data_IF_306943086704
#
_entry.id   IF_306943086704
#
_cell.length_a   1.000
_cell.length_b   1.000
_cell.length_c   1.000
_cell.angle_alpha   90.00
_cell.angle_beta   90.00
_cell.angle_gamma   90.00
#
_symmetry.space_group_name_H-M   'P 1'
#
loop_
_entity.id
_entity.type
_entity.pdbx_description
1 polymer ?
#
# COMPACT_ATOMS: atom_id res chain seq x y z
N UNK A 1 6.98 0.13 -43.04
CA UNK A 1 5.52 -0.73 -43.91
C UNK A 1 4.54 -1.65 -42.60
N UNK A 2 3.41 -0.61 -42.92
CA UNK A 2 2.50 -0.98 -42.21
C UNK A 2 1.19 -1.67 -43.66
N UNK A 3 0.87 -3.25 -42.73
CA UNK A 3 -0.45 -3.94 -43.49
C UNK A 3 -1.56 -3.20 -41.97
N UNK A 4 -2.88 -2.88 -43.16
CA UNK A 4 -4.33 -2.70 -41.93
C UNK A 4 -4.80 -4.06 -41.94
N UNK A 5 -4.86 -4.06 -40.31
CA UNK A 5 -6.17 -5.10 -39.82
C UNK A 5 -7.25 -4.89 -40.10
N UNK A 6 -8.52 -5.77 -40.34
CA UNK A 6 -9.80 -5.45 -40.39
C UNK A 6 -9.98 -5.69 -38.98
N UNK A 7 -11.55 -4.68 -38.87
CA UNK A 7 -12.12 -5.22 -37.76
C UNK A 7 -13.38 -5.99 -38.10
N UNK A 8 -13.33 -7.19 -36.90
CA UNK A 8 -14.34 -7.98 -37.25
C UNK A 8 -15.12 -8.07 -36.32
N UNK A 9 -16.28 -8.06 -36.03
CA UNK A 9 -17.64 -7.47 -34.76
C UNK A 9 -17.86 -9.08 -34.52
N UNK A 10 -18.14 -9.12 -33.20
CA UNK A 10 -18.55 -10.11 -32.99
C UNK A 10 -19.65 -10.38 -31.64
N UNK A 11 -20.86 -9.99 -32.12
CA UNK A 11 -22.08 -10.18 -30.94
C UNK A 11 -22.16 -11.83 -31.30
N UNK A 12 -22.60 -12.04 -29.99
CA UNK A 12 -23.42 -13.34 -29.81
C UNK A 12 -23.13 -14.86 -29.98
N UNK A 13 -22.31 -15.56 -29.05
CA UNK A 13 -22.35 -17.04 -28.93
C UNK A 13 -23.11 -17.62 -27.30
N UNK A 14 -24.02 -18.24 -27.51
CA UNK A 14 -24.73 -18.37 -26.33
C UNK A 14 -24.11 -19.85 -25.18
N UNK A 15 -24.57 -19.57 -23.99
CA UNK A 15 -24.21 -20.99 -23.55
C UNK A 15 -24.74 -22.45 -24.00
N UNK A 16 -24.11 -23.21 -24.14
CA UNK A 16 -24.16 -24.48 -23.47
C UNK A 16 -22.93 -25.54 -23.54
N UNK A 17 -23.15 -26.63 -22.88
CA UNK A 17 -22.37 -27.57 -22.91
C UNK A 17 -21.49 -27.86 -22.71
N UNK A 18 -20.37 -27.88 -21.45
CA UNK A 18 -19.03 -28.60 -21.01
C UNK A 18 -20.06 -29.49 -19.54
N UNK A 19 -20.28 -30.46 -19.71
CA UNK A 19 -20.61 -31.31 -18.37
C UNK A 19 -20.14 -32.87 -19.23
N UNK A 20 -18.86 -32.98 -19.12
CA UNK A 20 -18.53 -34.52 -18.31
C UNK A 20 -16.70 -34.20 -18.40
N UNK A 21 -16.33 -34.40 -17.22
CA UNK A 21 -14.88 -34.46 -16.66
C UNK A 21 -14.34 -34.79 -15.66
N UNK A 22 -15.09 -34.96 -14.91
CA UNK A 22 -15.17 -35.91 -13.63
C UNK A 22 -15.47 -37.41 -13.59
N UNK A 23 -14.92 -38.11 -14.13
CA UNK A 23 -14.66 -39.63 -13.14
C UNK A 23 -13.26 -40.19 -13.83
N UNK A 24 -12.22 -40.02 -12.66
CA UNK A 24 -11.33 -41.44 -12.77
C UNK A 24 -10.18 -40.21 -12.13
N UNK A 25 -10.26 -40.41 -10.86
CA UNK A 25 -9.14 -40.00 -9.65
C UNK A 25 -9.56 -41.21 -8.80
N UNK A 26 -8.81 -42.34 -8.91
CA UNK A 26 -8.52 -42.95 -7.73
C UNK A 26 -7.61 -42.86 -6.84
N UNK A 27 -7.62 -42.74 -5.24
CA UNK A 27 -5.82 -42.56 -5.06
C UNK A 27 -5.70 -44.36 -4.29
N UNK A 28 -4.30 -44.29 -4.31
CA UNK A 28 -3.81 -45.60 -3.79
C UNK A 28 -3.77 -45.41 -2.49
N UNK A 29 -3.84 -46.87 -1.94
CA UNK A 29 -3.17 -47.01 -0.47
C UNK A 29 -4.02 -46.97 1.17
N UNK A 30 -4.54 -47.54 1.24
CA UNK A 30 -4.94 -47.31 2.49
C UNK A 30 -4.16 -49.08 3.11
N UNK A 31 -3.18 -48.57 4.13
CA UNK A 31 -2.29 -49.69 4.99
C UNK A 31 -2.61 -48.87 6.21
N UNK A 32 -3.25 -50.06 7.48
CA UNK A 32 -3.42 -50.11 8.87
C UNK A 32 -2.12 -49.92 9.57
N UNK A 33 -1.62 -48.92 10.30
CA UNK A 33 -0.51 -48.96 11.16
C UNK A 33 -1.28 -48.26 12.81
N UNK A 34 -1.15 -49.83 13.50
CA UNK A 34 -1.61 -49.53 15.18
C UNK A 34 -0.16 -48.96 15.84
N UNK A 35 -0.89 -48.71 16.69
CA UNK A 35 0.12 -48.18 17.78
C UNK A 35 1.47 -48.86 18.51
N UNK A 36 2.30 -48.86 18.75
CA UNK A 36 3.04 -48.81 19.36
C UNK A 36 2.96 -49.02 21.18
N UNK A 37 2.94 -50.09 22.06
CA UNK A 37 2.86 -50.16 23.38
C UNK A 37 3.75 -49.41 24.16
N UNK A 38 3.50 -48.86 25.02
CA UNK A 38 4.71 -48.11 26.40
C UNK A 38 5.23 -49.26 27.31
N UNK A 39 6.32 -48.89 26.93
CA UNK A 39 7.79 -49.21 27.72
C UNK A 39 7.65 -47.99 29.08
N UNK A 40 8.06 -48.70 30.31
CA UNK A 40 8.21 -47.96 31.51
C UNK A 40 9.87 -48.12 31.57
N UNK A 41 10.84 -46.80 31.65
CA UNK A 41 11.94 -46.88 32.05
C UNK A 41 12.34 -46.40 34.04
N UNK A 42 12.77 -47.44 34.51
CA UNK A 42 13.13 -46.97 35.93
C UNK A 42 14.33 -46.11 36.24
N UNK A 43 13.72 -45.55 37.80
CA UNK A 43 15.21 -44.78 38.07
C UNK A 43 15.69 -45.10 38.77
N UNK A 44 17.32 -45.25 38.53
CA UNK A 44 18.44 -45.31 39.57
C UNK A 44 18.36 -44.98 40.92
N UNK A 45 19.06 -45.17 41.86
CA UNK A 45 18.85 -44.65 43.33
C UNK A 45 20.09 -43.54 43.45
N UNK A 46 19.96 -42.83 44.57
CA UNK A 46 21.05 -41.83 45.52
C UNK A 46 22.25 -42.35 45.60
N UNK A 47 23.33 -42.08 45.49
CA UNK A 47 24.51 -42.46 46.56
C UNK A 47 24.54 -40.86 47.64
N UNK A 48 25.03 -41.16 48.36
CA UNK A 48 25.46 -40.15 49.36
C UNK A 48 26.55 -39.42 49.34
N UNK A 49 27.41 -38.50 49.93
CA UNK A 49 28.16 -37.80 50.54
C UNK A 49 29.85 -38.54 49.98
N UNK A 50 30.82 -37.22 49.87
CA UNK A 50 31.59 -36.70 50.92
C UNK A 50 32.24 -35.89 50.72
N UNK A 51 32.70 -34.89 51.89
CA UNK A 51 33.96 -34.00 52.19
C UNK A 51 33.47 -32.00 52.09
N UNK A 52 33.28 -31.77 52.50
CA UNK A 52 33.83 -30.10 52.86
C UNK A 52 35.60 -30.05 52.95
N UNK A 53 35.62 -29.06 52.27
CA UNK A 53 36.95 -28.12 53.16
C UNK A 53 36.97 -26.41 52.20
N UNK A 54 36.87 -25.59 52.95
CA UNK A 54 37.14 -24.69 53.08
C UNK A 54 37.50 -23.45 51.39
N UNK A 55 36.39 -22.39 51.61
CA UNK A 55 36.90 -20.91 51.96
C UNK A 55 35.73 -20.22 52.35
N UNK A 56 36.27 -19.58 53.81
CA UNK A 56 35.73 -18.30 54.29
C UNK A 56 36.01 -17.41 53.29
N UNK A 57 35.14 -17.31 52.88
CA UNK A 57 35.69 -14.92 52.17
C UNK A 57 34.60 -14.44 53.36
N UNK A 58 35.75 -13.50 53.90
CA UNK A 58 35.59 -12.35 54.77
C UNK A 58 35.08 -11.46 54.06
N UNK A 59 33.46 -11.35 53.85
CA UNK A 59 32.71 -10.05 53.43
C UNK A 59 33.03 -8.87 54.62
N UNK A 60 33.73 -7.99 54.01
CA UNK A 60 34.34 -6.44 55.10
C UNK A 60 33.12 -5.78 54.50
N UNK A 61 32.88 -5.51 54.90
CA UNK A 61 31.64 -4.37 55.04
C UNK A 61 31.85 -2.94 54.91
N UNK A 62 32.62 -2.48 53.56
CA UNK A 62 32.82 -1.47 53.17
C UNK A 62 32.63 -1.37 51.65
N UNK A 63 31.24 -1.22 51.56
CA UNK A 63 30.95 -0.85 49.99
C UNK A 63 30.76 0.72 49.63
N UNK A 64 31.81 1.28 49.60
CA UNK A 64 31.94 2.82 49.40
C UNK A 64 30.18 3.62 49.10
N UNK A 65 29.81 4.19 49.81
CA UNK A 65 28.71 5.09 49.18
C UNK A 65 28.85 5.58 48.00
N UNK A 66 30.43 5.53 47.13
CA UNK A 66 30.43 5.74 45.58
C UNK A 66 30.09 4.94 44.55
N UNK A 67 30.61 3.58 44.95
CA UNK A 67 29.87 2.32 44.28
C UNK A 67 28.28 2.23 44.05
N UNK A 68 27.78 2.47 45.48
CA UNK A 68 25.60 2.52 45.33
C UNK A 68 25.36 3.55 44.76
N UNK A 69 26.10 4.85 44.71
CA UNK A 69 25.35 5.84 43.92
C UNK A 69 25.88 5.67 42.60
N UNK A 70 26.72 5.18 42.14
CA UNK A 70 27.59 4.45 40.51
C UNK A 70 26.23 3.38 39.79
N UNK A 71 25.92 2.55 40.84
CA UNK A 71 24.75 1.75 40.63
C UNK A 71 23.49 2.17 39.59
N UNK A 72 23.15 3.08 40.88
CA UNK A 72 21.67 3.76 41.07
C UNK A 72 21.56 4.94 40.08
N UNK A 73 23.12 5.51 39.13
CA UNK A 73 22.93 6.42 38.45
C UNK A 73 23.02 5.59 37.10
N UNK A 74 23.57 4.45 36.80
CA UNK A 74 23.78 3.36 35.70
C UNK A 74 22.49 2.71 35.51
N UNK A 75 21.42 2.68 36.40
CA UNK A 75 20.14 2.20 36.18
C UNK A 75 18.88 3.35 35.87
N UNK A 76 19.39 4.75 36.20
CA UNK A 76 18.34 6.13 35.92
C UNK A 76 18.26 6.16 34.58
N UNK A 77 19.18 5.82 33.70
CA UNK A 77 19.12 6.41 32.31
C UNK A 77 18.37 4.93 31.75
N UNK A 78 17.22 5.12 31.51
CA UNK A 78 15.99 4.13 30.63
C UNK A 78 16.70 4.75 29.16
N UNK A 79 17.30 3.66 28.56
CA UNK A 79 17.45 4.36 27.20
C UNK A 79 16.32 4.70 26.57
N UNK A 80 15.96 5.86 26.35
CA UNK A 80 14.84 6.56 25.40
C UNK A 80 14.72 5.39 24.43
N UNK A 81 13.55 4.75 24.71
CA UNK A 81 13.31 3.82 23.20
C UNK A 81 12.83 5.13 22.30
N UNK A 82 14.15 5.10 21.48
CA UNK A 82 14.34 6.39 20.15
C UNK A 82 12.24 5.26 19.51
N UNK A 83 11.12 6.02 19.76
CA UNK A 83 10.24 5.69 19.50
C UNK A 83 10.71 5.74 17.11
N UNK A 84 10.57 4.42 17.12
CA UNK A 84 11.62 4.30 15.63
C UNK A 84 10.23 4.74 15.16
N UNK A 85 10.40 6.03 14.67
CA UNK A 85 9.60 7.02 13.32
C UNK A 85 8.95 5.59 11.94
N UNK A 86 7.86 5.35 12.31
CA UNK A 86 7.64 4.36 11.00
C UNK A 86 8.18 4.64 9.03
N UNK A 87 9.30 3.73 8.73
CA UNK A 87 9.80 4.70 7.38
C UNK A 87 8.60 4.98 6.16
N UNK A 88 7.37 4.67 6.36
CA UNK A 88 6.52 4.19 5.58
C UNK A 88 6.12 5.60 5.76
N UNK A 89 5.82 6.10 6.76
CA UNK A 89 5.37 7.51 7.24
C UNK A 89 6.44 8.54 7.62
N UNK A 90 6.35 9.78 6.57
CA UNK A 90 7.69 10.34 6.23
C UNK A 90 6.81 11.76 5.48
N UNK A 91 7.87 12.92 6.05
CA UNK A 91 7.33 14.16 5.25
C UNK A 91 8.50 14.36 4.10
N UNK A 92 7.77 14.69 3.20
CA UNK A 92 8.15 15.17 1.50
C UNK A 92 8.98 16.41 1.67
N UNK A 93 10.29 16.68 1.43
CA UNK A 93 10.42 17.75 1.64
C UNK A 93 10.59 18.42 0.42
N UNK A 94 9.80 18.14 -0.95
CA UNK A 94 10.31 18.84 -2.18
C UNK A 94 8.79 19.24 -2.35
N UNK A 95 8.52 20.47 -3.29
CA UNK A 95 7.70 20.91 -3.60
C UNK A 95 6.01 20.86 -4.08
N UNK A 96 6.56 19.63 -4.60
CA UNK A 96 5.23 18.93 -5.37
C UNK A 96 5.11 17.58 -4.87
N UNK A 97 3.80 16.99 -5.32
CA UNK A 97 3.87 15.52 -5.30
C UNK A 97 2.57 14.64 -6.79
N UNK A 98 2.87 13.62 -6.94
CA UNK A 98 1.87 13.73 -7.78
C UNK A 98 1.44 12.10 -7.91
N UNK A 99 0.55 11.69 -7.67
CA UNK A 99 -0.39 10.48 -7.69
C UNK A 99 -0.93 9.90 -8.87
N UNK A 100 -0.59 9.26 -9.31
CA UNK A 100 -1.33 8.43 -10.77
C UNK A 100 -1.79 7.01 -10.32
N UNK A 101 -3.12 6.38 -10.49
CA UNK A 101 -3.63 5.64 -10.35
C UNK A 101 -3.49 4.33 -11.57
N UNK A 102 -4.29 3.76 -11.76
CA UNK A 102 -4.04 2.45 -11.99
C UNK A 102 -3.47 2.74 -13.72
N UNK A 103 -2.58 1.76 -14.21
CA UNK A 103 -2.14 1.75 -15.51
C UNK A 103 -2.28 0.99 -16.67
N UNK A 104 -2.22 -0.19 -16.16
CA UNK A 104 -3.37 -1.89 -16.57
C UNK A 104 -2.67 -1.20 -17.94
N UNK A 105 -1.32 -1.51 -18.38
CA UNK A 105 -0.45 -2.01 -19.37
C UNK A 105 -0.57 -1.21 -20.29
N UNK A 106 -0.87 0.30 -19.83
CA UNK A 106 -1.00 1.34 -21.44
C UNK A 106 -0.17 2.71 -21.23
N UNK A 107 1.12 1.92 -21.71
CA UNK A 107 1.96 2.69 -21.81
C UNK A 107 2.19 4.12 -22.74
N UNK A 108 1.14 4.18 -23.73
CA UNK A 108 0.71 5.21 -24.34
C UNK A 108 0.16 6.30 -23.64
N UNK A 109 -0.46 6.12 -22.70
CA UNK A 109 -1.44 7.10 -21.61
C UNK A 109 -0.24 7.19 -20.64
N UNK A 110 -0.20 6.52 -19.69
CA UNK A 110 1.12 6.37 -18.92
C UNK A 110 2.12 8.09 -19.68
N UNK A 111 2.85 7.84 -20.51
CA UNK A 111 3.77 8.44 -21.45
C UNK A 111 3.32 9.78 -21.29
N UNK A 112 2.16 10.15 -22.08
CA UNK A 112 1.41 11.26 -22.10
C UNK A 112 1.18 11.89 -20.90
N UNK A 113 0.52 10.92 -19.90
CA UNK A 113 0.13 12.52 -18.96
C UNK A 113 1.05 12.36 -17.56
N UNK A 114 1.94 11.65 -17.91
CA UNK A 114 3.45 11.89 -17.90
C UNK A 114 4.28 13.57 -18.18
N UNK A 115 4.58 13.23 -19.48
CA UNK A 115 4.58 14.44 -20.38
C UNK A 115 3.73 15.59 -19.78
N UNK A 116 2.14 15.59 -19.84
CA UNK A 116 1.44 16.89 -20.06
C UNK A 116 1.81 17.34 -18.61
N UNK A 117 1.94 16.42 -17.49
CA UNK A 117 1.98 16.93 -16.60
C UNK A 117 3.48 17.86 -15.99
N UNK A 118 4.55 17.95 -16.95
CA UNK A 118 5.67 18.11 -16.94
C UNK A 118 6.28 17.23 -15.87
N UNK A 119 6.40 15.69 -16.35
CA UNK A 119 7.14 15.17 -15.17
C UNK A 119 8.44 14.62 -15.80
N UNK A 120 8.05 14.46 -17.34
CA UNK A 120 8.91 13.74 -18.58
C UNK A 120 9.30 14.69 -19.63
N UNK A 121 10.37 14.94 -20.26
CA UNK A 121 10.53 15.21 -21.36
C UNK A 121 9.72 14.71 -22.60
N UNK A 122 10.52 15.42 -23.73
CA UNK A 122 9.61 14.13 -25.14
C UNK A 122 10.37 13.44 -25.28
N UNK A 123 11.82 13.06 -24.63
CA UNK A 123 12.14 11.68 -25.24
C UNK A 123 12.37 10.80 -23.66
N UNK A 124 11.23 11.35 -22.96
CA UNK A 124 10.90 10.82 -22.11
C UNK A 124 12.12 10.89 -20.38
N UNK A 125 12.91 11.50 -20.56
CA UNK A 125 13.91 11.81 -19.69
C UNK A 125 13.06 12.44 -18.09
N UNK A 126 13.56 12.46 -17.10
CA UNK A 126 13.00 12.87 -15.65
C UNK A 126 13.29 14.59 -15.61
N UNK A 127 12.68 15.51 -15.56
CA UNK A 127 12.54 16.82 -15.74
C UNK A 127 11.65 17.63 -14.49
N UNK A 128 10.99 16.67 -13.49
CA UNK A 128 10.08 17.10 -12.31
C UNK A 128 11.12 17.14 -11.36
N UNK A 129 12.23 17.86 -11.14
CA UNK A 129 13.21 18.07 -10.19
C UNK A 129 12.96 17.32 -8.73
N UNK A 130 12.43 18.02 -7.49
CA UNK A 130 12.04 17.51 -6.68
C UNK A 130 10.80 16.50 -6.48
N UNK A 131 10.29 16.46 -7.41
CA UNK A 131 9.05 15.72 -7.32
C UNK A 131 8.96 14.44 -6.43
N UNK A 132 8.37 14.20 -6.09
CA UNK A 132 7.43 12.95 -5.30
C UNK A 132 6.24 12.36 -6.54
N UNK A 133 6.50 11.16 -7.32
CA UNK A 133 5.62 10.60 -8.27
C UNK A 133 5.09 9.47 -7.11
N UNK A 134 4.23 8.95 -6.75
CA UNK A 134 3.38 7.58 -6.40
C UNK A 134 2.62 7.02 -7.84
N UNK A 135 2.79 5.86 -7.99
CA UNK A 135 1.80 5.04 -8.36
C UNK A 135 1.16 4.07 -7.57
N UNK A 136 0.10 3.51 -7.32
CA UNK A 136 -0.73 3.36 -6.95
C UNK A 136 -1.02 2.01 -6.82
N UNK A 137 -0.23 1.10 -7.54
CA UNK A 137 -0.37 -0.17 -8.13
C UNK A 137 -1.21 -0.47 -9.37
N UNK A 138 -1.50 -1.65 -10.04
CA UNK A 138 -2.13 -1.85 -11.22
C UNK A 138 -1.35 -1.31 -12.55
N UNK A 139 0.15 -1.98 -12.51
CA UNK A 139 0.43 -1.80 -13.78
C UNK A 139 0.33 -2.83 -15.12
N UNK A 140 0.20 -3.80 -14.37
CA UNK A 140 0.01 -4.87 -15.12
C UNK A 140 -1.08 -5.38 -15.59
N UNK A 141 -1.31 -6.34 -16.83
CA UNK A 141 -2.66 -6.82 -17.03
C UNK A 141 -3.77 -5.69 -17.63
N UNK A 142 -4.81 -6.36 -18.43
CA UNK A 142 -5.55 -5.48 -19.11
C UNK A 142 -4.81 -5.71 -20.66
N UNK A 143 -4.02 -3.89 -20.90
CA UNK A 143 -3.05 -3.75 -21.67
C UNK A 143 -1.58 -4.30 -22.18
N UNK A 144 -1.69 -4.41 -22.69
CA UNK A 144 -0.24 -5.21 -23.77
C UNK A 144 1.03 -4.95 -23.00
N UNK A 145 1.55 -2.99 -22.49
CA UNK A 145 2.61 -2.83 -22.17
C UNK A 145 3.17 -2.85 -20.98
N UNK A 146 2.57 -3.59 -19.49
CA UNK A 146 2.70 -3.65 -18.59
C UNK A 146 4.52 -3.57 -18.15
N UNK A 147 4.96 -4.76 -18.85
CA UNK A 147 6.64 -4.79 -18.61
C UNK A 147 7.03 -3.74 -19.09
N UNK A 148 6.74 -2.96 -20.50
CA UNK A 148 7.31 -2.23 -20.52
C UNK A 148 7.66 -0.52 -19.67
N UNK A 149 5.87 -0.34 -18.80
CA UNK A 149 6.05 0.29 -17.60
C UNK A 149 6.65 0.00 -16.77
N UNK A 150 6.96 -0.61 -15.96
CA UNK A 150 7.88 -1.80 -15.21
C UNK A 150 9.20 -1.04 -15.55
N UNK A 151 10.05 -1.66 -16.39
CA UNK A 151 11.24 -1.09 -16.82
C UNK A 151 11.18 0.38 -17.24
N UNK A 152 10.69 1.41 -17.38
CA UNK A 152 10.80 2.31 -17.83
C UNK A 152 10.52 3.00 -16.05
N UNK A 153 9.54 2.81 -15.50
CA UNK A 153 9.60 3.61 -14.02
C UNK A 153 11.12 3.10 -13.37
N UNK A 154 11.43 2.18 -13.27
CA UNK A 154 12.57 1.33 -13.23
C UNK A 154 14.13 2.69 -13.79
N UNK A 155 14.21 2.81 -14.96
CA UNK A 155 15.01 3.79 -15.22
C UNK A 155 14.73 5.38 -14.76
N UNK A 156 13.23 5.61 -14.88
CA UNK A 156 12.83 6.99 -14.71
C UNK A 156 13.07 7.38 -13.08
N UNK A 157 13.14 6.33 -12.26
CA UNK A 157 13.62 6.14 -10.38
C UNK A 157 15.08 6.54 -10.53
N UNK A 158 15.89 5.91 -11.28
CA UNK A 158 17.38 6.72 -10.98
C UNK A 158 17.29 8.30 -11.47
N UNK A 159 16.66 8.59 -12.28
CA UNK A 159 16.94 9.45 -13.16
C UNK A 159 16.07 10.66 -12.01
N UNK A 160 15.12 10.18 -11.50
CA UNK A 160 14.53 11.57 -10.71
C UNK A 160 15.33 11.37 -9.25
N UNK A 161 15.98 10.40 -8.91
CA UNK A 161 16.93 10.60 -7.55
C UNK A 161 18.61 11.11 -7.97
N UNK A 162 18.35 11.24 -9.13
CA UNK A 162 19.81 12.41 -9.37
C UNK A 162 19.15 13.62 -9.04
N UNK A 163 18.33 14.34 -9.50
CA UNK A 163 17.42 15.31 -9.45
C UNK A 163 16.76 16.06 -8.10
N UNK A 164 16.61 14.79 -7.34
CA UNK A 164 16.78 14.90 -5.81
C UNK A 164 14.61 15.00 -5.72
N UNK A 165 14.16 14.16 -6.92
CA UNK A 165 13.12 13.72 -6.84
C UNK A 165 12.80 11.99 -6.42
N UNK A 166 12.15 11.89 -6.34
CA UNK A 166 11.70 10.14 -5.80
C UNK A 166 10.42 9.65 -6.88
N UNK A 167 10.58 8.57 -7.10
CA UNK A 167 9.39 7.60 -7.49
C UNK A 167 8.90 6.27 -6.57
N UNK A 168 7.67 6.27 -6.11
CA UNK A 168 7.34 5.24 -5.26
C UNK A 168 6.18 4.42 -5.83
N UNK A 169 6.21 3.38 -6.10
CA UNK A 169 5.40 2.18 -6.70
C UNK A 169 4.63 1.62 -5.35
N UNK A 170 3.75 1.57 -5.43
CA UNK A 170 2.58 0.49 -4.94
C UNK A 170 2.23 -0.38 -5.11
N UNK A 171 2.39 -1.54 -4.33
CA UNK A 171 1.55 -2.62 -4.53
C UNK A 171 -0.13 -2.44 -5.04
N UNK A 172 -0.97 -3.55 -6.35
CA UNK A 172 -1.87 -3.46 -6.17
C UNK A 172 -2.25 -5.15 -6.45
N UNK A 173 -3.51 -5.23 -6.90
CA UNK A 173 -4.17 -6.76 -6.65
C UNK A 173 -3.48 -7.12 -7.81
N UNK A 174 -3.47 -6.79 -9.15
CA UNK A 174 -2.95 -7.47 -10.52
C UNK A 174 -1.67 -7.82 -10.54
N UNK A 175 -0.74 -6.46 -9.41
CA UNK A 175 0.49 -6.90 -9.11
C UNK A 175 0.78 -8.17 -8.56
N UNK A 176 -0.08 -8.36 -6.97
CA UNK A 176 0.22 -10.04 -6.40
C UNK A 176 -0.30 -10.87 -7.46
N UNK A 177 -1.51 -10.50 -8.04
CA UNK A 177 -2.26 -11.97 -8.96
C UNK A 177 -1.22 -12.88 -9.64
N UNK A 178 -0.34 -11.93 -10.15
CA UNK A 178 0.72 -11.92 -11.11
C UNK A 178 2.28 -12.26 -10.36
N UNK A 179 2.49 -12.08 -9.56
CA UNK A 179 3.31 -12.17 -8.57
C UNK A 179 3.14 -14.02 -7.72
N UNK A 180 1.42 -14.33 -7.40
CA UNK A 180 0.79 -15.54 -6.91
C UNK A 180 0.54 -16.50 -8.06
N UNK A 181 1.26 -16.05 -9.28
CA UNK A 181 0.85 -17.07 -10.80
C UNK A 181 -0.21 -16.84 -11.25
N UNK A 182 -1.40 -15.94 -11.00
CA UNK A 182 -2.55 -15.89 -11.33
C UNK A 182 -2.53 -14.88 -12.68
N UNK A 183 -2.73 -15.39 -13.76
CA UNK A 183 -2.93 -14.60 -14.94
C UNK A 183 -3.88 -14.22 -15.51
N UNK A 184 -4.99 -14.55 -14.74
CA UNK A 184 -6.05 -14.39 -15.56
C UNK A 184 -6.47 -12.95 -16.40
N UNK A 185 -6.31 -11.99 -16.29
CA UNK A 185 -6.29 -10.75 -17.05
C UNK A 185 -4.95 -10.37 -17.76
N UNK A 186 -3.78 -11.04 -17.83
CA UNK A 186 -2.81 -10.88 -18.65
C UNK A 186 -3.11 -10.53 -20.09
N UNK A 187 -2.80 -9.46 -20.71
CA UNK A 187 -3.12 -9.71 -22.01
C UNK A 187 -2.30 -10.51 -23.21
N UNK A 188 -2.51 -10.97 -23.82
CA UNK A 188 -1.64 -11.98 -24.73
C UNK A 188 -0.82 -11.73 -25.52
N UNK A 189 -0.55 -10.31 -25.85
CA UNK A 189 0.42 -9.87 -26.41
C UNK A 189 1.57 -9.37 -25.20
N UNK A 190 0.89 -9.00 -23.99
CA UNK A 190 1.90 -8.80 -22.84
C UNK A 190 2.40 -9.93 -22.15
N UNK A 191 1.65 -11.23 -22.07
CA UNK A 191 2.54 -12.50 -22.38
C UNK A 191 3.41 -13.07 -23.10
N UNK A 192 3.13 -12.50 -24.50
CA UNK A 192 4.31 -12.89 -25.52
C UNK A 192 5.60 -11.96 -25.04
N UNK A 193 5.41 -10.47 -24.38
CA UNK A 193 6.83 -9.85 -24.30
C UNK A 193 7.47 -10.62 -23.07
N UNK A 194 6.76 -10.99 -21.96
CA UNK A 194 7.58 -11.69 -21.22
C UNK A 194 8.13 -13.00 -21.65
N UNK A 195 8.06 -13.23 -22.89
CA UNK A 195 8.71 -14.82 -23.14
C UNK A 195 7.53 -15.92 -23.60
N UNK A 196 6.61 -15.35 -23.31
CA UNK A 196 5.33 -16.45 -23.18
C UNK A 196 4.73 -16.91 -21.88
N UNK A 197 3.86 -17.77 -21.89
CA UNK A 197 3.10 -18.46 -20.34
C UNK A 197 4.22 -18.68 -19.19
N UNK A 198 5.22 -19.64 -19.84
CA UNK A 198 6.32 -20.14 -18.95
C UNK A 198 7.54 -19.37 -18.70
N UNK A 199 7.50 -18.07 -18.95
CA UNK A 199 8.78 -17.12 -18.80
C UNK A 199 7.78 -16.15 -17.80
N UNK A 200 6.86 -15.37 -17.97
CA UNK A 200 6.03 -14.93 -17.97
C UNK A 200 6.01 -15.32 -16.09
N UNK A 201 5.61 -16.93 -16.20
CA UNK A 201 5.24 -16.90 -14.71
C UNK A 201 6.48 -17.47 -13.88
N UNK A 202 8.10 -17.48 -14.64
CA UNK A 202 9.27 -17.66 -13.96
C UNK A 202 9.27 -16.24 -13.58
N UNK A 203 9.33 -15.47 -14.08
CA UNK A 203 9.67 -14.04 -14.31
C UNK A 203 9.17 -13.45 -13.13
N UNK A 204 7.87 -13.66 -12.84
CA UNK A 204 7.05 -13.34 -11.43
C UNK A 204 6.89 -14.12 -10.16
N UNK A 205 7.69 -15.64 -10.03
CA UNK A 205 7.99 -15.66 -8.85
C UNK A 205 9.26 -15.76 -8.42
N UNK A 206 9.80 -15.93 -6.58
CA UNK A 206 10.58 -15.60 -6.45
C UNK A 206 11.99 -15.37 -7.27
N UNK A 207 12.43 -16.39 -8.02
CA UNK A 207 13.48 -15.93 -8.37
C UNK A 207 13.59 -15.45 -9.45
N UNK A 208 12.36 -14.37 -9.62
CA UNK A 208 12.62 -14.10 -10.98
C UNK A 208 12.58 -12.15 -11.12
N UNK A 209 12.64 -11.32 -12.19
CA UNK A 209 13.38 -10.32 -12.23
C UNK A 209 12.55 -9.37 -11.40
N UNK A 210 10.75 -9.30 -12.16
CA UNK A 210 9.81 -8.71 -11.61
C UNK A 210 9.00 -9.31 -10.22
N UNK A 211 9.31 -10.37 -10.04
CA UNK A 211 9.07 -11.13 -8.98
C UNK A 211 9.75 -10.21 -7.69
N UNK A 212 10.77 -10.06 -7.82
CA UNK A 212 11.79 -9.94 -6.79
C UNK A 212 11.59 -7.76 -6.42
N UNK A 213 11.54 -7.20 -7.66
CA UNK A 213 11.04 -6.14 -8.01
C UNK A 213 10.26 -5.84 -7.01
N UNK A 214 8.73 -6.40 -7.65
CA UNK A 214 7.29 -6.12 -6.72
C UNK A 214 7.15 -6.38 -5.38
N UNK A 215 8.00 -7.66 -4.77
CA UNK A 215 7.84 -7.99 -3.51
C UNK A 215 9.35 -6.65 -2.37
N UNK A 216 9.76 -5.46 -3.65
CA UNK A 216 10.33 -4.76 -2.58
C UNK A 216 9.22 -3.83 -2.56
N UNK A 217 8.35 -3.32 -3.23
CA UNK A 217 6.97 -2.03 -3.10
C UNK A 217 6.74 -2.41 -1.84
N UNK A 218 6.25 -1.40 -1.05
CA UNK A 218 5.70 -0.80 0.13
C UNK A 218 4.13 -1.44 -0.59
N UNK A 219 3.14 -1.82 0.28
CA UNK A 219 1.59 -1.59 0.09
C UNK A 219 0.82 -0.33 0.06
N UNK A 220 1.54 0.18 1.29
CA UNK A 220 1.20 1.40 1.46
C UNK A 220 2.27 2.81 1.83
N UNK A 221 2.27 3.81 1.76
CA UNK A 221 3.17 4.75 2.47
C UNK A 221 1.80 6.43 2.45
N UNK A 222 2.81 7.33 3.72
CA UNK A 222 2.42 8.48 4.07
C UNK A 222 3.15 9.38 4.17
N UNK A 223 2.93 10.28 3.42
CA UNK A 223 3.49 11.46 2.60
C UNK A 223 2.82 12.63 3.22
N UNK A 224 3.39 13.45 4.35
CA UNK A 224 2.93 14.74 4.72
C UNK A 224 1.58 14.76 5.29
N UNK A 225 1.08 13.22 5.42
CA UNK A 225 -0.57 13.46 6.30
C UNK A 225 -1.22 12.85 5.43
N UNK A 226 -0.79 12.50 3.95
CA UNK A 226 -1.52 11.92 3.11
C UNK A 226 -0.99 10.63 3.18
N UNK A 227 -2.03 9.31 3.26
CA UNK A 227 -2.04 8.46 3.10
C UNK A 227 -2.16 7.60 1.70
N UNK A 228 -1.32 7.06 0.75
CA UNK A 228 -1.50 6.19 -0.33
C UNK A 228 -1.71 4.79 -0.24
N UNK A 229 -2.44 4.42 -1.19
CA UNK A 229 -2.94 3.01 -0.74
C UNK A 229 -3.13 2.44 -2.23
N UNK A 230 -3.51 1.37 -2.69
CA UNK A 230 -4.21 0.46 -3.91
C UNK A 230 -6.02 0.48 -3.66
N UNK A 231 -6.40 0.22 -2.69
CA UNK A 231 -8.16 0.32 -2.53
C UNK A 231 -8.42 0.90 -1.23
N UNK A 232 -7.49 1.29 -0.45
CA UNK A 232 -7.54 1.73 1.19
C UNK A 232 -7.27 0.33 1.93
N UNK A 233 -7.37 1.41 3.32
CA UNK A 233 -6.53 0.65 4.43
C UNK A 233 -7.51 0.33 5.65
N UNK A 234 -8.76 -0.65 5.62
CA UNK A 234 -9.82 -0.87 6.49
C UNK A 234 -9.06 -0.26 7.98
N UNK A 235 -9.80 -0.36 8.89
CA UNK A 235 -9.07 0.09 10.23
C UNK A 235 -9.00 -1.25 10.78
N UNK A 236 -9.64 -2.39 10.63
CA UNK A 236 -8.79 -3.82 11.13
C UNK A 236 -7.62 -4.03 10.76
N UNK A 237 -7.47 -3.27 9.50
CA UNK A 237 -5.82 -2.93 9.35
C UNK A 237 -4.90 -1.93 9.53
N UNK A 238 -5.67 -1.08 9.74
CA UNK A 238 -4.82 0.02 10.17
C UNK A 238 -3.73 0.03 11.58
N UNK A 239 -4.82 -0.81 12.49
CA UNK A 239 -4.17 -0.97 14.08
C UNK A 239 -2.44 -1.79 13.77
N UNK A 240 -2.29 -2.34 13.18
CA UNK A 240 -1.16 -3.05 12.52
C UNK A 240 0.05 -1.59 12.45
N UNK A 241 -0.50 -0.70 11.96
CA UNK A 241 0.46 0.59 11.27
C UNK A 241 1.23 0.10 9.97
N UNK A 242 1.58 0.79 8.91
CA UNK A 242 1.98 0.82 7.55
C UNK A 242 2.89 0.02 7.22
N UNK A 243 4.14 -0.12 8.56
CA UNK A 243 5.36 -0.94 8.02
C UNK A 243 5.34 -2.23 8.33
N UNK A 244 4.27 -2.47 9.58
CA UNK A 244 3.86 -4.25 9.79
C UNK A 244 3.17 -4.61 8.75
N UNK A 245 1.58 -4.10 8.14
CA UNK A 245 0.95 -4.04 7.63
C UNK A 245 1.76 -4.58 6.09
N UNK A 246 2.80 -3.80 5.85
CA UNK A 246 3.89 -3.88 4.38
C UNK A 246 4.85 -5.30 4.36
N UNK A 247 5.01 -5.51 5.85
CA UNK A 247 5.55 -6.93 6.38
C UNK A 247 4.84 -8.06 6.29
N UNK A 248 3.90 -8.16 6.80
CA UNK A 248 2.72 -8.92 6.47
C UNK A 248 2.33 -9.27 4.88
N UNK A 249 2.42 -8.72 4.50
CA UNK A 249 1.90 -8.73 2.84
C UNK A 249 3.17 -9.49 2.46
N UNK A 250 4.16 -9.21 2.61
CA UNK A 250 5.68 -9.63 2.39
C UNK A 250 6.13 -11.07 2.73
N UNK A 251 5.08 -11.33 3.80
CA UNK A 251 5.30 -12.83 4.48
C UNK A 251 4.47 -13.47 3.63
N UNK A 252 3.39 -13.09 3.10
CA UNK A 252 2.33 -13.51 2.45
C UNK A 252 2.50 -14.00 1.01
N UNK A 253 3.28 -12.91 0.46
CA UNK A 253 3.76 -12.99 -1.04
C UNK A 253 5.73 -14.08 -0.93
N UNK A 254 5.97 -14.82 0.09
CA UNK A 254 7.05 -15.03 0.46
C UNK A 254 6.88 -16.80 -0.43
N UNK A 255 8.23 -17.40 -0.47
CA UNK A 255 7.86 -18.83 -0.57
C UNK A 255 6.78 -19.22 -2.04
N UNK A 256 7.49 -18.51 -2.99
CA UNK A 256 5.99 -18.26 -3.91
C UNK A 256 4.52 -18.83 -4.00
N UNK A 257 4.01 -17.58 -2.49
CA UNK A 257 3.06 -17.53 -2.32
C UNK A 257 2.39 -18.34 -1.86
N UNK A 258 3.05 -19.54 -0.83
CA UNK A 258 2.51 -20.78 -0.15
C UNK A 258 1.72 -20.03 0.61
N UNK A 259 1.80 -19.24 1.58
CA UNK A 259 1.09 -18.64 2.68
C UNK A 259 -0.34 -17.90 2.12
N UNK A 260 -0.15 -17.10 1.20
CA UNK A 260 -1.15 -16.49 0.27
C UNK A 260 -2.29 -17.74 -0.66
N UNK A 261 -1.65 -18.45 -0.90
CA UNK A 261 -2.44 -19.64 -1.64
C UNK A 261 -3.17 -20.30 -0.80
N UNK A 262 -2.47 -20.47 0.66
CA UNK A 262 -3.71 -21.48 1.53
C UNK A 262 -4.61 -20.53 1.95
N UNK A 263 -4.36 -19.10 2.25
CA UNK A 263 -5.48 -17.97 2.50
C UNK A 263 -6.03 -18.22 1.62
N UNK A 264 -6.21 -17.71 0.54
CA UNK A 264 -7.12 -17.88 -0.43
C UNK A 264 -7.83 -18.58 -0.70
N UNK A 265 -7.25 -19.88 -0.66
CA UNK A 265 -8.15 -20.96 -0.36
C UNK A 265 -9.08 -21.61 0.80
N UNK A 266 -8.42 -20.68 1.76
CA UNK A 266 -9.40 -20.80 3.37
C UNK A 266 -10.61 -19.74 2.73
N UNK A 267 -10.45 -18.72 2.71
CA UNK A 267 -11.49 -17.45 2.26
C UNK A 267 -12.49 -17.83 1.34
N UNK A 268 -11.88 -18.31 -0.37
CA UNK A 268 -13.22 -18.75 -0.86
C UNK A 268 -13.86 -19.96 -0.50
N UNK A 269 -13.32 -21.15 0.37
CA UNK A 269 -13.87 -22.12 1.21
C UNK A 269 -14.70 -21.46 2.53
N UNK A 270 -14.52 -20.20 2.80
CA UNK A 270 -15.48 -19.60 3.87
C UNK A 270 -15.02 -19.87 5.40
N UNK A 271 -13.83 -20.72 5.27
CA UNK A 271 -13.07 -21.00 6.20
C UNK A 271 -12.38 -19.28 6.99
N UNK A 272 -12.76 -19.17 8.16
CA UNK A 272 -12.00 -18.12 9.06
C UNK A 272 -11.05 -18.74 9.48
N UNK A 273 -9.61 -18.25 9.69
CA UNK A 273 -8.41 -18.50 10.13
C UNK A 273 -8.41 -17.55 11.20
N UNK A 274 -9.22 -16.49 11.53
CA UNK A 274 -9.19 -15.50 12.69
C UNK A 274 -7.64 -14.80 12.12
N UNK A 275 -6.82 -14.74 11.07
CA UNK A 275 -6.05 -13.70 10.88
C UNK A 275 -6.36 -13.22 9.97
N UNK A 276 -6.21 -11.81 10.12
CA UNK A 276 -5.92 -10.45 8.72
C UNK A 276 -5.23 -11.04 7.95
N UNK A 277 -5.95 -11.15 6.51
CA UNK A 277 -5.70 -11.77 5.29
C UNK A 277 -4.97 -10.52 4.27
N UNK A 278 -4.20 -10.11 4.46
CA UNK A 278 -3.59 -8.51 3.71
C UNK A 278 -3.83 -8.19 2.53
N UNK A 279 -3.29 -9.62 1.76
CA UNK A 279 -4.01 -9.68 0.06
C UNK A 279 -5.03 -10.35 -0.21
N UNK A 280 -6.32 -10.69 0.99
CA UNK A 280 -7.54 -11.13 0.63
C UNK A 280 -8.59 -10.19 0.12
N UNK A 281 -9.50 -10.48 0.30
CA UNK A 281 -10.74 -9.64 -0.52
C UNK A 281 -11.24 -8.60 0.41
N UNK A 282 -10.96 -8.62 1.69
CA UNK A 282 -11.31 -7.76 2.50
C UNK A 282 -10.07 -6.80 2.43
N UNK A 283 -9.01 -6.88 2.30
CA UNK A 283 -7.56 -6.32 2.35
C UNK A 283 -7.43 -5.40 2.09
N UNK A 284 -6.27 -4.76 2.16
CA UNK A 284 -6.10 -3.09 1.27
C UNK A 284 -5.72 -3.27 -0.02
N UNK A 285 -5.30 -4.13 -0.67
CA UNK A 285 -5.33 -4.15 -1.98
C UNK A 285 -6.44 -4.79 -3.08
N UNK A 286 -7.80 -5.10 -2.65
CA UNK A 286 -9.07 -5.32 -2.79
C UNK A 286 -10.07 -4.69 -2.23
N UNK A 287 -10.31 -4.47 -1.23
CA UNK A 287 -11.30 -3.88 -0.22
C UNK A 287 -12.07 -2.71 -1.17
N UNK A 288 -13.32 -2.94 -1.43
CA UNK A 288 -14.01 -1.73 -1.92
C UNK A 288 -15.18 -0.81 -0.98
N UNK A 289 -14.68 -0.77 0.92
CA UNK A 289 -15.19 0.02 1.63
C UNK A 289 -15.23 1.15 0.81
N UNK A 290 -14.24 1.46 0.65
CA UNK A 290 -14.09 3.10 0.22
C UNK A 290 -14.97 3.73 -1.20
N UNK A 291 -14.99 2.80 -1.53
CA UNK A 291 -15.64 3.14 -3.31
C UNK A 291 -16.34 2.85 -3.49
N UNK A 292 -17.58 1.68 -2.92
CA UNK A 292 -18.58 1.08 -3.44
C UNK A 292 -19.80 0.98 -2.38
N UNK A 293 -19.19 1.66 -0.90
CA UNK A 293 -20.22 1.84 0.35
C UNK A 293 -21.02 2.69 0.52
N UNK A 294 -21.98 3.00 1.18
CA UNK A 294 -22.83 4.34 1.54
C UNK A 294 -22.11 5.07 2.14
N UNK A 295 -22.26 6.38 1.56
CA UNK A 295 -21.17 7.63 1.73
C UNK A 295 -21.19 8.09 3.57
N UNK A 296 -22.18 7.02 4.10
CA UNK A 296 -21.37 7.44 5.58
C UNK A 296 -20.83 6.25 6.17
N UNK A 297 -21.22 5.47 5.90
CA UNK A 297 -20.40 4.05 5.82
C UNK A 297 -18.36 4.79 6.16
N UNK A 298 -18.88 4.45 4.48
CA UNK A 298 -17.31 5.32 3.95
C UNK A 298 -16.92 6.15 5.02
N UNK A 299 -17.52 7.28 4.96
CA UNK A 299 -16.64 8.52 6.18
C UNK A 299 -16.55 7.47 7.36
N UNK A 300 -17.29 7.16 8.37
CA UNK A 300 -16.91 6.41 9.43
C UNK A 300 -15.78 5.62 8.87
N UNK A 301 -15.64 4.62 8.22
CA UNK A 301 -14.66 3.86 8.46
C UNK A 301 -13.21 4.96 7.67
N UNK A 302 -13.29 5.54 6.59
CA UNK A 302 -11.94 6.52 7.05
C UNK A 302 -11.94 7.25 8.47
N UNK A 303 -12.85 7.81 9.08
CA UNK A 303 -12.17 8.45 9.99
C UNK A 303 -11.51 7.81 10.98
N UNK A 304 -12.04 6.12 11.21
CA UNK A 304 -11.10 5.19 12.10
C UNK A 304 -9.60 5.15 11.45
N UNK A 305 -9.47 5.29 10.67
CA UNK A 305 -8.48 5.01 9.95
C UNK A 305 -7.86 5.75 9.90
N UNK A 306 -8.07 6.88 9.85
CA UNK A 306 -6.98 8.38 9.48
C UNK A 306 -6.78 8.80 11.29
N UNK A 307 -8.01 8.43 12.08
CA UNK A 307 -7.26 7.98 13.21
C UNK A 307 -6.39 7.24 14.28
N UNK A 308 -6.19 6.52 13.51
CA UNK A 308 -5.16 5.39 13.83
C UNK A 308 -4.24 5.53 13.19
N UNK A 309 -3.84 6.08 12.21
CA UNK A 309 -2.36 5.91 11.25
C UNK A 309 -2.30 8.05 11.44
N UNK A 310 -3.21 8.63 12.66
CA UNK A 310 -2.75 9.76 12.35
C UNK A 310 -2.53 11.04 11.41
N UNK A 311 -3.18 10.33 10.65
CA UNK A 311 -3.44 11.18 8.70
C UNK A 311 -4.83 11.94 9.00
N UNK A 312 -4.32 13.03 7.64
CA UNK A 312 -4.83 14.13 7.52
C UNK A 312 -6.36 13.55 6.14
N UNK A 313 -5.87 12.82 5.27
CA UNK A 313 -6.21 12.50 4.08
C UNK A 313 -5.75 10.78 3.36
N UNK A 314 -6.39 10.45 2.35
CA UNK A 314 -6.07 8.86 2.04
C UNK A 314 -6.92 9.35 0.57
N UNK A 315 -6.09 8.54 -0.11
CA UNK A 315 -5.86 8.42 -1.60
C UNK A 315 -5.77 7.22 -2.62
N UNK A 316 -6.43 6.77 -3.00
CA UNK A 316 -6.81 5.41 -3.40
C UNK A 316 -6.91 5.12 -4.98
N UNK A 317 -6.67 4.32 -5.54
CA UNK A 317 -7.15 3.66 -7.12
C UNK A 317 -8.01 2.52 -6.91
N UNK A 318 -7.54 1.41 -7.55
CA UNK A 318 -8.27 0.30 -7.75
C UNK A 318 -9.92 0.29 -8.43
N UNK A 319 -10.62 1.14 -8.03
CA UNK A 319 -11.98 1.46 -8.59
C UNK A 319 -11.74 2.04 -9.52
N UNK A 320 -12.20 1.96 -10.43
CA UNK A 320 -12.78 2.88 -11.74
C UNK A 320 -13.77 3.85 -11.34
N UNK A 321 -13.30 4.82 -11.32
CA UNK A 321 -14.72 6.03 -10.67
C UNK A 321 -15.47 6.42 -12.34
N UNK A 322 -16.58 5.35 -12.25
CA UNK A 322 -17.62 6.21 -13.40
C UNK A 322 -17.53 7.25 -14.07
N UNK A 323 -17.38 8.74 -13.57
CA UNK A 323 -17.49 9.87 -13.89
C UNK A 323 -16.02 10.40 -15.00
N UNK A 324 -15.09 9.11 -14.92
CA UNK A 324 -13.92 9.16 -15.50
C UNK A 324 -13.08 10.48 -14.78
N UNK A 325 -13.25 11.25 -13.81
CA UNK A 325 -12.92 12.23 -12.74
C UNK A 325 -11.89 11.47 -11.48
N UNK A 326 -11.45 12.59 -11.16
CA UNK A 326 -10.76 11.69 -9.53
C UNK A 326 -12.13 12.26 -8.46
N UNK A 327 -12.19 11.42 -7.69
CA UNK A 327 -13.98 11.56 -7.14
C UNK A 327 -13.11 11.94 -5.61
N UNK A 328 -14.14 12.31 -4.86
CA UNK A 328 -13.74 13.27 -3.44
C UNK A 328 -14.46 13.35 -2.84
N UNK A 329 -14.44 12.48 -1.67
CA UNK A 329 -15.59 11.88 -0.31
C UNK A 329 -14.74 13.11 0.76
N UNK A 330 -16.14 12.54 1.74
CA UNK A 330 -16.10 12.94 3.05
C UNK A 330 -15.12 14.29 3.61
N UNK A 331 -16.01 15.42 2.67
CA UNK A 331 -15.18 16.62 2.98
C UNK A 331 -13.65 17.38 2.45
N UNK A 332 -13.12 16.06 1.12
CA UNK A 332 -12.12 15.92 0.92
C UNK A 332 -11.36 15.40 1.51
N UNK A 333 -11.43 14.57 2.47
CA UNK A 333 -10.44 13.67 3.14
C UNK A 333 -10.09 12.26 2.45
N UNK A 334 -10.89 11.80 1.09
CA UNK A 334 -10.92 10.82 0.48
C UNK A 334 -11.48 11.43 -0.85
N UNK A 335 -10.33 10.45 -1.74
CA UNK A 335 -9.84 10.79 -2.78
C UNK A 335 -9.38 9.79 -3.07
N UNK A 336 -10.41 9.47 -4.72
CA UNK A 336 -10.25 8.49 -5.38
C UNK A 336 -10.23 7.94 -7.03
N UNK A 337 -8.77 7.98 -7.26
CA UNK A 337 -7.60 8.19 -8.24
C UNK A 337 -7.30 7.08 -9.60
N UNK A 338 -8.40 6.15 -9.48
CA UNK A 338 -8.40 5.49 -10.69
C UNK A 338 -9.40 6.39 -11.68
N UNK A 339 -8.94 6.49 -12.45
CA UNK A 339 -10.00 7.20 -13.53
C UNK A 339 -10.01 6.50 -14.54
N UNK A 340 -9.49 5.31 -14.76
CA UNK A 340 -9.32 4.36 -15.72
C UNK A 340 -8.30 4.67 -17.08
N UNK A 341 -7.27 5.44 -16.34
CA UNK A 341 -6.19 6.00 -17.29
C UNK A 341 -6.22 5.15 -18.44
N UNK A 342 -5.85 4.01 -18.42
CA UNK A 342 -5.38 2.65 -19.58
C UNK A 342 -6.85 2.66 -20.59
N UNK A 343 -6.40 3.04 -21.96
CA UNK A 343 -7.67 2.41 -23.03
C UNK A 343 -8.00 1.43 -22.83
N UNK A 344 -7.43 0.33 -22.10
CA UNK A 344 -7.84 -0.88 -22.25
C UNK A 344 -8.75 -0.78 -21.08
N UNK A 345 -9.41 0.00 -20.16
CA UNK A 345 -10.23 0.26 -19.14
C UNK A 345 -11.24 1.11 -19.23
N UNK A 346 -10.75 2.35 -19.47
CA UNK A 346 -12.10 3.73 -19.49
C UNK A 346 -11.57 5.01 -20.33
N UNK A 347 -9.60 5.25 -20.38
CA UNK A 347 -9.25 5.93 -21.67
C UNK A 347 -9.69 7.58 -20.59
N UNK A 348 -9.63 7.63 -20.00
CA UNK A 348 -9.82 8.44 -18.99
C UNK A 348 -8.29 9.27 -18.58
N UNK A 349 -7.38 9.84 -18.48
CA UNK A 349 -5.95 9.70 -18.49
C UNK A 349 -6.03 11.38 -17.36
N UNK A 350 -6.02 10.60 -16.31
CA UNK A 350 -5.85 11.68 -15.26
C UNK A 350 -4.54 11.57 -13.94
N UNK A 351 -4.18 12.76 -13.62
CA UNK A 351 -3.67 12.46 -12.42
C UNK A 351 -3.67 13.38 -10.87
N UNK A 352 -3.30 13.10 -9.97
CA UNK A 352 -3.74 13.95 -8.68
C UNK A 352 -2.35 14.59 -8.51
N UNK A 353 -2.52 16.06 -8.49
CA UNK A 353 -1.06 16.55 -7.76
C UNK A 353 -1.55 17.59 -7.07
N UNK A 354 -0.49 17.68 -5.73
CA UNK A 354 -0.55 18.04 -4.58
C UNK A 354 0.55 19.21 -4.92
N UNK A 355 0.21 20.75 -4.36
CA UNK A 355 1.14 21.82 -3.88
C UNK A 355 1.09 22.41 -2.94
N UNK A 356 1.74 22.83 -2.09
CA UNK A 356 1.78 24.07 -1.39
C UNK A 356 0.50 23.43 -0.17
N UNK A 357 0.59 21.92 -0.26
CA UNK A 357 -0.85 21.45 0.63
C UNK A 357 -2.08 21.81 -0.33
N UNK A 358 -2.23 22.25 -1.48
CA UNK A 358 -3.38 22.59 -2.49
C UNK A 358 -3.68 21.28 -3.82
N UNK A 359 -4.69 20.74 -4.09
CA UNK A 359 -4.89 19.77 -4.84
C UNK A 359 -5.24 19.65 -5.84
N UNK A 360 -4.84 19.19 -6.86
CA UNK A 360 -5.26 19.72 -8.39
C UNK A 360 -5.43 18.59 -9.41
N UNK A 361 -6.23 18.45 -9.92
CA UNK A 361 -6.54 17.31 -10.84
C UNK A 361 -5.74 17.82 -12.67
N UNK A 362 -5.16 17.12 -13.09
CA UNK A 362 -4.35 17.26 -14.51
C UNK A 362 -5.29 16.17 -15.19
N UNK A 363 -5.76 16.47 -16.44
CA UNK A 363 -6.51 15.91 -17.09
C UNK A 363 -5.57 16.29 -18.40
N UNK A 364 -5.85 14.72 -19.61
CA UNK A 364 -4.97 14.76 -20.93
C UNK A 364 -6.39 14.44 -21.83
N UNK A 365 -6.80 15.17 -22.94
CA UNK A 365 -7.58 15.47 -23.56
C UNK A 365 -6.79 15.17 -24.78
N UNK A 366 -7.11 13.49 -25.39
CA UNK A 366 -6.58 13.17 -26.68
C UNK A 366 -7.44 13.17 -27.56
N UNK A 367 -7.66 13.59 -28.62
CA UNK A 367 -8.67 13.98 -29.78
C UNK A 367 -7.90 13.60 -31.28
N UNK A 368 -8.59 12.28 -31.44
CA UNK A 368 -8.32 12.04 -33.02
C UNK A 368 -8.51 13.12 -33.95
N UNK A 369 -7.43 13.64 -34.78
CA UNK A 369 -7.29 14.06 -36.16
C UNK A 369 -7.47 12.90 -37.57
N UNK A 370 -8.35 12.98 -38.19
CA UNK A 370 -7.98 12.28 -39.47
C UNK A 370 -8.00 10.98 -38.78
N UNK A 371 -7.29 10.04 -39.88
CA UNK A 371 -6.96 8.85 -40.07
C UNK A 371 -5.30 8.38 -40.09
N UNK A 372 -4.76 9.80 -40.70
CA UNK A 372 -3.43 9.34 -41.12
C UNK A 372 -2.40 10.85 -40.33
N UNK A 373 -3.46 11.39 -39.41
CA UNK A 373 -2.60 12.56 -38.79
C UNK A 373 -2.16 12.00 -36.50
N UNK A 374 -1.15 12.98 -36.56
CA UNK A 374 -0.90 12.97 -34.98
C UNK A 374 -1.98 12.96 -34.22
N UNK A 375 -2.30 12.23 -33.11
CA UNK A 375 -3.63 12.63 -31.96
C UNK A 375 -3.25 14.36 -31.41
N UNK A 376 -4.13 14.63 -31.20
CA UNK A 376 -4.13 16.14 -30.90
C UNK A 376 -4.22 15.94 -29.30
N UNK A 377 -3.14 15.98 -28.55
CA UNK A 377 -3.02 16.12 -27.07
C UNK A 377 -3.03 17.58 -26.31
N UNK A 378 -3.97 17.93 -25.24
CA UNK A 378 -4.37 18.92 -24.51
C UNK A 378 -3.95 18.39 -23.64
N UNK A 379 -3.43 19.00 -22.39
CA UNK A 379 -3.15 19.18 -20.91
C UNK A 379 -3.91 19.97 -20.20
N UNK A 380 -4.61 19.99 -19.26
CA UNK A 380 -5.84 21.02 -18.61
C UNK A 380 -5.11 20.51 -17.00
N UNK A 381 -5.08 20.88 -16.37
CA UNK A 381 -4.78 21.29 -14.62
C UNK A 381 -6.36 22.26 -13.95
N UNK A 382 -6.31 21.15 -13.10
CA UNK A 382 -7.91 22.23 -12.79
C UNK A 382 -7.59 22.03 -11.30
N UNK A 383 -8.30 22.96 -10.16
CA UNK A 383 -8.15 22.92 -8.75
C UNK A 383 -8.93 22.23 -7.84
N UNK A 384 -8.73 21.15 -7.08
CA UNK A 384 -9.80 20.59 -6.57
C UNK A 384 -10.23 21.12 -5.46
N UNK A 385 -12.05 21.35 -5.16
CA UNK A 385 -12.49 22.36 -4.21
C UNK A 385 -12.65 21.29 -3.05
N UNK A 386 -11.42 21.16 -2.78
CA UNK A 386 -11.10 20.43 -0.79
C UNK A 386 -10.37 21.16 0.08
N UNK A 387 -9.97 21.05 1.00
CA UNK A 387 -9.68 21.65 2.25
C UNK A 387 -7.99 21.29 1.57
N UNK A 388 -7.19 22.35 1.95
CA UNK A 388 -5.78 22.17 1.82
C UNK A 388 -4.90 21.04 2.86
N UNK A 389 -3.98 20.80 2.99
CA UNK A 389 -3.32 19.84 4.24
C UNK A 389 -3.02 21.26 5.11
N UNK A 390 -3.39 20.42 6.42
CA UNK A 390 -2.58 21.61 8.00
C UNK A 390 -1.02 21.95 7.48
N UNK A 391 -0.56 23.14 8.14
CA UNK A 391 0.82 23.38 7.40
C UNK A 391 1.22 23.06 8.81
N UNK A 392 2.43 22.30 8.66
CA UNK A 392 3.36 21.16 9.91
C UNK A 392 3.62 22.71 11.18
N UNK A 393 3.56 24.09 10.62
CA UNK A 393 3.70 24.93 12.26
C UNK A 393 2.78 24.99 12.98
N UNK A 394 1.24 24.51 12.42
CA UNK A 394 0.36 24.95 13.31
C UNK A 394 0.13 23.70 14.24
N UNK A 395 0.80 23.07 14.44
CA UNK A 395 0.96 21.62 15.58
C UNK A 395 1.63 21.80 16.21
N UNK A 396 2.51 23.28 16.21
CA UNK A 396 2.94 23.73 18.10
C UNK A 396 1.93 24.34 19.33
N UNK A 397 1.03 24.47 18.57
CA UNK A 397 0.49 25.51 19.38
C UNK A 397 -0.75 24.90 20.69
N UNK A 398 -1.01 23.98 20.74
CA UNK A 398 -2.35 23.12 21.30
C UNK A 398 -1.70 22.62 22.47
N UNK A 399 -0.45 22.58 22.95
CA UNK A 399 -0.54 21.38 24.19
C UNK A 399 0.43 22.45 24.87
N UNK A 400 -0.08 23.80 25.69
CA UNK A 400 0.04 24.23 27.43
C UNK A 400 -1.42 24.80 27.15
N UNK A 401 -2.22 24.23 28.17
CA UNK A 401 -2.60 25.15 29.57
C UNK A 401 -4.14 24.47 29.55
N UNK A 402 -3.78 23.44 30.38
CA UNK A 402 -5.21 23.13 31.32
C UNK A 402 -4.52 22.55 32.34
N UNK A 403 -4.00 23.19 33.39
CA UNK A 403 -3.53 23.01 34.42
C UNK A 403 -4.05 24.01 35.73
N UNK A 404 -5.20 23.84 36.15
CA UNK A 404 -6.45 24.49 37.50
C UNK A 404 -5.14 25.17 38.61
N UNK A 405 -5.86 26.45 39.30
CA UNK A 405 -5.73 26.89 40.25
C UNK A 405 -7.17 27.39 41.14
N UNK A 406 -7.33 27.13 42.02
CA UNK A 406 -8.03 27.19 42.73
C UNK A 406 -8.07 28.29 43.15
N UNK A 407 -9.26 29.55 43.48
CA UNK A 407 -9.56 30.12 44.69
C UNK A 407 -9.47 31.64 44.57
N UNK A 408 -9.97 32.30 44.60
CA UNK A 408 -10.70 33.47 45.77
C UNK A 408 -12.47 34.14 44.90
N UNK A 409 -13.08 33.72 46.54
CA UNK A 409 -14.18 34.67 46.23
C UNK A 409 -13.97 36.04 46.59
N UNK A 410 -14.89 36.93 45.86
CA UNK A 410 -15.01 38.07 46.50
C UNK A 410 -16.63 38.59 45.77
N UNK A 411 -17.61 38.95 46.47
CA UNK A 411 -18.85 39.00 46.55
C UNK A 411 -18.85 40.68 45.60
N UNK A 412 -20.22 41.20 44.85
CA UNK A 412 -20.71 42.25 44.66
C UNK A 412 -20.87 42.75 43.06
N UNK A 413 -21.93 42.77 42.70
CA UNK A 413 -23.20 43.27 43.54
C UNK A 413 -24.02 44.42 42.13
N UNK A 414 -25.09 44.15 42.06
CA UNK A 414 -26.02 45.33 41.22
C UNK A 414 -26.07 45.46 39.65
N UNK A 415 -26.91 45.14 38.76
CA UNK A 415 -28.08 45.55 38.13
C UNK A 415 -27.68 46.35 36.70
N UNK A 416 -28.29 45.71 35.57
CA UNK A 416 -29.81 46.88 35.10
C UNK A 416 -29.33 47.90 34.65
N UNK A 417 -30.31 47.75 33.27
CA UNK A 417 -30.49 49.47 32.81
C UNK A 417 -29.77 49.92 31.06
N UNK A 418 -30.81 49.28 30.40
CA UNK A 418 -31.02 50.17 28.86
C UNK A 418 -29.86 51.49 28.83
N UNK A 419 -30.45 51.75 27.20
CA UNK A 419 -30.09 52.73 26.36
C UNK A 419 -28.79 53.00 26.26
N UNK A 420 -27.98 53.30 24.85
CA UNK A 420 -29.07 54.19 23.83
C UNK A 420 -28.41 53.26 22.69
#
# INVERSE_FOLDING_TARGET
MFFPLQRGSWFSMELTSIGSLLSQWRPPWTEKREPPSRRSVAVPPFIESTWHNYLRVRVSASMSLVVLTFLLTCFMVRPMTAVTSDPLDFHWPGSRILAVGDLHGDIGNTMLLLYGAGVVDEDGNWIAGDTLLIQTGDVVDRGPDGKRIYDYFASLSAQATEQGGKIIQLLGNHDVMNICGDFRYAHPSETIEFGGALERRRQFMDGGHYGNMLRSFPLSIKANGVIFSHAGIPSDFAVLGLSKLTQQLREELANDCKLHNSRFYNEAMGSSTGDLFVAGSQGPLWTRVYSMGQMTKICEELDKTLGILDSEKMVIGHTVQESGNIEVYCGGRLLLIDTGVSRYVADSPRMLEIRDGTFFEWRLDISKQGTDSEPNVRGSKRQLNIPPLKNSTDITTTNTDDGGSCGEENSNGSSRGDEL
#
